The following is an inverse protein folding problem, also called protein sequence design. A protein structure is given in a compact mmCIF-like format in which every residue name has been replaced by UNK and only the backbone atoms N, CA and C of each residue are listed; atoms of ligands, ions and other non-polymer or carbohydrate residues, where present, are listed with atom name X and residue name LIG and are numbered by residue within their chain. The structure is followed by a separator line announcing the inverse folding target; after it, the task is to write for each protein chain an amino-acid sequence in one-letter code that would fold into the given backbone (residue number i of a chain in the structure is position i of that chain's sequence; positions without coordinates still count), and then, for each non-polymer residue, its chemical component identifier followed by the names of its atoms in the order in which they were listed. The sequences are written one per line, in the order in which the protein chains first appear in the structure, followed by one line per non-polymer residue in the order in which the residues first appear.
data_IF_387422904846
#
_entry.id   IF_387422904846
#
_cell.length_a   1.000
_cell.length_b   1.000
_cell.length_c   1.000
_cell.angle_alpha   90.00
_cell.angle_beta   90.00
_cell.angle_gamma   90.00
#
_symmetry.space_group_name_H-M   'P 1'
#
loop_
_entity.id
_entity.type
_entity.pdbx_description
1 polymer ?
#
# COMPACT_ATOMS: atom_id res chain seq x y z
N UNK A 1 -19.40 18.62 -19.41
CA UNK A 1 -20.28 17.25 -19.62
C UNK A 1 -19.74 16.11 -18.49
N UNK A 2 -20.58 15.98 -17.67
CA UNK A 2 -20.41 14.96 -16.88
C UNK A 2 -20.86 13.82 -16.85
N UNK A 3 -19.85 13.16 -17.43
CA UNK A 3 -19.98 11.14 -17.13
C UNK A 3 -20.35 11.05 -16.17
N UNK A 4 -21.36 10.62 -14.81
CA UNK A 4 -21.63 9.76 -14.36
C UNK A 4 -21.15 8.37 -14.32
N UNK A 5 -20.26 7.78 -13.49
CA UNK A 5 -20.71 6.36 -13.26
C UNK A 5 -22.09 5.95 -12.76
N UNK A 6 -22.87 5.39 -13.51
CA UNK A 6 -23.84 4.32 -12.84
C UNK A 6 -23.51 3.76 -12.12
N UNK A 7 -23.35 3.43 -10.93
CA UNK A 7 -23.39 2.38 -10.21
C UNK A 7 -24.48 1.88 -10.16
N UNK A 8 -24.91 0.83 -10.48
CA UNK A 8 -26.22 -0.22 -10.77
C UNK A 8 -26.16 -0.69 -9.63
N UNK A 9 -27.67 -0.82 -8.63
CA UNK A 9 -27.55 -1.05 -7.33
C UNK A 9 -27.20 -2.45 -7.35
N UNK A 10 -26.59 -2.70 -6.08
CA UNK A 10 -25.79 -4.25 -6.44
C UNK A 10 -26.75 -5.27 -6.79
N UNK A 11 -26.59 -5.73 -7.70
CA UNK A 11 -27.33 -6.65 -8.81
C UNK A 11 -27.70 -7.89 -7.82
N UNK A 12 -26.23 -8.69 -7.62
CA UNK A 12 -26.37 -10.06 -6.76
C UNK A 12 -26.68 -9.66 -5.12
N UNK A 13 -26.89 -11.05 -4.22
CA UNK A 13 -26.74 -11.05 -2.94
C UNK A 13 -24.94 -10.86 -2.41
N UNK A 14 -24.25 -11.32 -2.94
CA UNK A 14 -22.32 -11.06 -2.69
C UNK A 14 -22.31 -9.71 -2.81
N UNK A 15 -22.89 -8.92 -4.04
CA UNK A 15 -22.21 -7.38 -4.11
C UNK A 15 -23.16 -6.38 -3.18
N UNK A 16 -24.21 -7.27 -2.68
CA UNK A 16 -24.65 -6.28 -1.47
C UNK A 16 -23.87 -6.87 -0.09
N UNK A 17 -23.72 -8.07 0.25
CA UNK A 17 -22.78 -7.80 1.07
C UNK A 17 -21.07 -7.36 1.16
N UNK A 18 -20.77 -7.47 0.04
CA UNK A 18 -19.50 -6.51 -0.29
C UNK A 18 -19.76 -5.46 -0.12
N UNK A 19 -20.66 -4.04 -0.76
CA UNK A 19 -21.06 -2.86 -0.53
C UNK A 19 -21.44 -2.93 0.79
N UNK A 20 -21.80 -3.61 2.03
CA UNK A 20 -22.29 -3.36 3.21
C UNK A 20 -20.73 -3.50 4.34
N UNK A 21 -19.87 -4.75 3.60
CA UNK A 21 -18.50 -4.48 4.65
C UNK A 21 -17.67 -3.36 3.90
N UNK A 22 -17.79 -2.59 2.88
CA UNK A 22 -16.86 -1.38 2.58
C UNK A 22 -17.64 -0.47 3.22
N UNK A 23 -18.52 -0.58 3.83
CA UNK A 23 -18.66 0.62 4.24
C UNK A 23 -18.41 0.87 5.42
N UNK A 24 -17.52 0.07 6.04
CA UNK A 24 -16.68 0.05 7.40
C UNK A 24 -15.20 0.67 7.17
N UNK A 25 -14.81 1.02 5.70
CA UNK A 25 -13.58 1.36 5.17
C UNK A 25 -13.56 2.74 5.30
N UNK A 26 -12.76 3.11 6.49
CA UNK A 26 -12.18 4.87 6.90
C UNK A 26 -13.20 5.32 7.96
N UNK A 27 -13.86 3.71 9.23
CA UNK A 27 -14.79 4.58 9.62
C UNK A 27 -15.21 2.89 10.87
N UNK A 28 -14.65 3.29 12.19
CA UNK A 28 -14.58 1.98 12.67
C UNK A 28 -15.94 1.24 13.35
N UNK A 29 -17.10 2.45 13.34
CA UNK A 29 -17.95 2.30 13.90
C UNK A 29 -19.02 3.14 13.05
N UNK A 30 -20.32 2.06 12.78
CA UNK A 30 -21.26 2.62 11.64
C UNK A 30 -22.82 2.39 12.52
N UNK A 31 -24.17 2.92 12.33
CA UNK A 31 -25.57 3.20 12.51
C UNK A 31 -25.80 2.11 11.27
N UNK A 32 -27.10 1.65 11.10
CA UNK A 32 -27.78 0.58 10.37
C UNK A 32 -28.25 1.75 9.30
N UNK A 33 -28.17 2.88 9.65
CA UNK A 33 -28.98 4.61 8.29
C UNK A 33 -27.63 4.54 8.07
N UNK A 34 -26.65 4.53 8.43
CA UNK A 34 -25.11 4.82 7.82
C UNK A 34 -25.47 3.93 6.81
N UNK A 35 -24.80 2.83 7.37
CA UNK A 35 -24.68 1.56 6.24
C UNK A 35 -25.49 1.64 5.61
N UNK A 36 -27.03 1.31 5.21
CA UNK A 36 -27.92 1.42 5.04
C UNK A 36 -27.77 2.40 3.00
N UNK A 37 -27.94 3.90 4.17
CA UNK A 37 -27.42 4.94 2.98
C UNK A 37 -25.86 4.94 2.29
N UNK A 38 -24.81 4.11 2.69
CA UNK A 38 -23.86 4.37 1.76
C UNK A 38 -23.58 3.16 0.85
N UNK A 39 -24.20 2.21 1.43
CA UNK A 39 -24.19 0.61 0.59
C UNK A 39 -25.36 0.96 -0.60
N UNK A 40 -25.84 2.30 -0.28
CA UNK A 40 -27.34 2.37 -1.73
C UNK A 40 -28.17 0.68 -1.31
N UNK A 41 -28.60 0.77 -0.04
CA UNK A 41 -30.04 -0.36 0.04
C UNK A 41 -30.46 0.05 1.01
N UNK A 42 -31.93 -0.58 0.31
CA UNK A 42 -33.28 -0.18 1.17
C UNK A 42 -32.48 -0.93 3.30
N UNK A 43 -33.31 -0.21 4.09
CA UNK A 43 -33.20 0.21 5.03
C UNK A 43 -33.14 -1.57 5.75
N UNK A 44 -34.37 -2.19 5.07
CA UNK A 44 -34.67 -3.37 5.80
C UNK A 44 -33.66 -4.87 5.20
N UNK A 45 -33.33 -4.28 3.79
CA UNK A 45 -32.34 -5.22 3.19
C UNK A 45 -31.06 -5.40 4.27
N UNK A 46 -30.60 -4.06 4.14
CA UNK A 46 -29.17 -3.96 4.71
C UNK A 46 -29.23 -4.57 6.02
N UNK A 47 -30.20 -4.15 7.30
CA UNK A 47 -30.59 -4.44 8.21
C UNK A 47 -30.71 -6.84 8.45
N UNK A 48 -31.34 -7.42 7.73
CA UNK A 48 -31.67 -8.60 7.44
C UNK A 48 -30.34 -9.19 7.09
N UNK A 49 -28.78 -8.37 6.45
CA UNK A 49 -28.29 -8.63 5.80
C UNK A 49 -27.13 -8.74 6.78
N UNK A 50 -27.17 -7.60 7.63
CA UNK A 50 -26.54 -7.53 9.06
C UNK A 50 -26.68 -8.41 10.08
N UNK A 51 -27.76 -8.61 10.43
CA UNK A 51 -28.25 -9.93 11.15
C UNK A 51 -27.39 -10.94 11.08
N UNK A 52 -27.12 -11.47 9.85
CA UNK A 52 -26.64 -12.47 8.90
C UNK A 52 -25.13 -12.50 9.76
N UNK A 53 -24.33 -11.60 8.99
CA UNK A 53 -23.16 -11.14 9.09
C UNK A 53 -22.67 -10.92 10.76
N UNK A 54 -23.61 -10.71 11.63
CA UNK A 54 -23.45 -10.59 12.97
C UNK A 54 -23.49 -12.27 13.32
N UNK A 55 -24.45 -12.64 12.98
CA UNK A 55 -24.21 -14.52 13.20
C UNK A 55 -23.17 -14.88 12.56
N UNK A 56 -22.50 -14.86 11.38
CA UNK A 56 -21.48 -15.53 10.82
C UNK A 56 -20.04 -14.54 11.75
N UNK A 57 -20.30 -13.90 12.59
CA UNK A 57 -18.79 -13.28 13.55
C UNK A 57 -18.02 -12.32 12.77
N UNK A 58 -19.02 -11.91 11.09
CA UNK A 58 -18.05 -10.84 10.09
C UNK A 58 -18.82 -9.74 10.75
N UNK A 59 -19.34 -9.22 11.23
CA UNK A 59 -20.01 -7.99 12.11
C UNK A 59 -19.85 -7.89 13.37
N UNK A 60 -20.25 -7.33 14.03
CA UNK A 60 -20.11 -7.16 15.78
C UNK A 60 -21.01 -5.66 15.71
N UNK A 61 -22.07 -6.33 16.48
CA UNK A 61 -23.09 -4.94 17.06
C UNK A 61 -23.02 -4.89 18.06
N UNK A 62 -22.42 -3.56 18.51
CA UNK A 62 -22.61 -2.86 19.95
C UNK A 62 -23.63 -1.99 20.13
N UNK A 63 -24.74 -1.90 20.79
CA UNK A 63 -25.79 -1.54 20.86
C UNK A 63 -26.30 -0.94 19.95
N UNK A 64 -26.30 0.61 19.13
CA UNK A 64 -27.01 1.34 17.95
C UNK A 64 -25.89 0.85 16.79
N UNK A 65 -24.86 0.47 17.21
CA UNK A 65 -23.70 0.74 16.17
C UNK A 65 -23.27 -0.69 15.32
N UNK A 66 -22.63 -0.88 14.30
CA UNK A 66 -21.79 -2.09 14.14
C UNK A 66 -20.84 -1.73 13.92
N UNK A 67 -20.18 -2.64 13.71
CA UNK A 67 -18.25 -2.74 13.67
C UNK A 67 -17.82 -3.94 12.73
N UNK A 68 -16.55 -4.19 12.28
CA UNK A 68 -15.88 -5.24 11.66
C UNK A 68 -15.66 -6.26 12.34
N UNK A 69 -16.13 -7.35 12.41
CA UNK A 69 -15.98 -8.30 13.53
C UNK A 69 -14.26 -9.39 13.52
N UNK A 70 -14.26 -10.08 14.37
CA UNK A 70 -12.80 -10.03 14.50
C UNK A 70 -12.55 -11.59 13.61
N UNK A 71 -13.64 -12.09 12.93
CA UNK A 71 -13.38 -13.36 12.32
C UNK A 71 -13.10 -12.87 10.59
N UNK A 72 -13.50 -11.36 10.31
CA UNK A 72 -12.38 -10.89 9.61
C UNK A 72 -10.77 -10.92 9.65
N UNK A 73 -10.41 -10.36 11.08
CA UNK A 73 -9.30 -10.58 11.13
C UNK A 73 -8.88 -11.93 10.89
N UNK A 74 -9.21 -12.94 11.37
CA UNK A 74 -9.08 -13.83 11.38
C UNK A 74 -8.67 -14.55 9.95
N UNK A 75 -9.24 -14.64 9.00
CA UNK A 75 -9.33 -14.97 7.64
C UNK A 75 -8.91 -13.73 6.68
N UNK A 76 -8.83 -12.64 6.73
CA UNK A 76 -7.29 -11.52 6.02
C UNK A 76 -6.01 -12.26 6.80
N UNK A 77 -5.93 -12.20 8.66
CA UNK A 77 -4.04 -12.69 8.70
C UNK A 77 -3.96 -13.81 7.94
N UNK A 78 -4.92 -15.15 7.69
CA UNK A 78 -4.24 -16.27 6.92
C UNK A 78 -3.70 -15.88 5.81
N UNK A 79 -4.25 -15.00 4.87
CA UNK A 79 -3.73 -14.40 3.50
C UNK A 79 -2.54 -14.05 3.18
N UNK A 80 -2.20 -12.77 5.14
CA UNK A 80 -0.89 -12.52 5.23
C UNK A 80 0.14 -13.58 5.38
N UNK A 81 0.15 -14.30 6.33
CA UNK A 81 0.52 -15.20 7.27
C UNK A 81 1.13 -16.27 6.15
N UNK A 82 0.25 -16.70 4.76
CA UNK A 82 0.43 -17.74 3.82
C UNK A 82 1.86 -16.64 3.06
N UNK A 83 1.70 -15.80 2.92
CA UNK A 83 2.67 -14.90 1.99
C UNK A 83 4.20 -14.88 2.87
N UNK A 84 5.25 -15.88 1.65
CA UNK A 84 6.54 -16.01 2.18
C UNK A 84 6.82 -14.69 2.00
N UNK A 85 6.47 -13.87 1.20
CA UNK A 85 7.20 -12.57 0.87
C UNK A 85 7.14 -11.64 2.55
N UNK A 86 6.18 -11.47 2.51
CA UNK A 86 5.71 -10.85 3.80
C UNK A 86 6.39 -11.23 5.34
N UNK A 87 6.56 -12.47 5.60
CA UNK A 87 7.88 -13.07 6.46
C UNK A 87 9.16 -12.89 6.07
N UNK A 88 9.72 -12.81 4.70
CA UNK A 88 10.65 -12.20 4.23
C UNK A 88 11.06 -10.93 4.80
N UNK A 89 10.23 -10.11 4.46
CA UNK A 89 10.50 -8.66 4.51
C UNK A 89 10.47 -8.11 5.83
N UNK A 90 9.57 -8.73 6.69
CA UNK A 90 9.76 -8.53 8.74
C UNK A 90 11.14 -7.92 8.98
N UNK A 91 12.24 -8.69 8.56
CA UNK A 91 13.17 -8.67 9.41
C UNK A 91 14.18 -7.74 8.86
N UNK A 92 14.09 -7.52 7.90
CA UNK A 92 14.74 -6.17 6.70
C UNK A 92 13.66 -5.21 7.46
N UNK A 93 12.72 -4.87 7.17
CA UNK A 93 11.90 -3.94 7.80
C UNK A 93 11.76 -3.66 8.88
N UNK A 94 12.21 -4.40 10.56
CA UNK A 94 12.39 -3.74 11.30
C UNK A 94 14.11 -3.00 11.38
N UNK A 95 14.80 -3.64 10.85
CA UNK A 95 16.17 -2.85 10.56
C UNK A 95 16.27 -1.38 9.76
N UNK A 96 15.79 -1.32 8.97
CA UNK A 96 15.14 -0.21 8.00
C UNK A 96 15.04 0.47 9.45
N UNK A 97 13.59 0.70 9.61
CA UNK A 97 12.88 0.99 11.02
C UNK A 97 14.19 1.73 11.85
N UNK A 98 15.26 0.31 12.44
CA UNK A 98 15.57 0.97 13.85
C UNK A 98 16.74 1.86 13.17
N UNK A 99 17.42 1.99 12.21
CA UNK A 99 18.70 2.19 11.46
C UNK A 99 18.03 3.96 11.46
N UNK A 100 17.38 4.05 10.41
CA UNK A 100 16.23 5.30 10.19
C UNK A 100 15.62 6.18 11.26
N UNK A 101 14.96 5.29 12.20
CA UNK A 101 13.73 6.29 12.86
C UNK A 101 12.36 6.04 11.80
N UNK A 102 12.62 6.01 10.51
CA UNK A 102 11.43 6.50 9.38
C UNK A 102 10.72 5.32 9.71
N UNK A 103 9.46 5.58 9.53
CA UNK A 103 8.70 4.50 9.46
C UNK A 103 8.44 3.61 8.31
N UNK A 104 8.27 2.29 7.91
CA UNK A 104 8.53 1.21 6.78
C UNK A 104 7.41 0.71 6.42
N UNK A 105 6.72 0.94 4.95
CA UNK A 105 5.48 0.28 4.46
C UNK A 105 6.07 -1.20 4.03
N UNK A 106 5.74 -2.13 3.83
CA UNK A 106 5.21 -3.11 2.79
C UNK A 106 4.28 -2.90 2.09
N UNK A 107 4.14 -2.76 0.43
CA UNK A 107 2.68 -2.54 -0.28
C UNK A 107 2.88 -3.51 -1.34
N UNK A 108 1.23 -3.90 -1.74
CA UNK A 108 1.21 -4.25 -2.84
C UNK A 108 0.52 -3.53 -4.13
N UNK A 109 0.75 -3.86 -5.00
CA UNK A 109 -0.34 -3.36 -6.07
C UNK A 109 -1.34 -4.04 -6.85
N UNK A 110 -2.41 -3.54 -6.53
CA UNK A 110 -3.61 -3.97 -6.96
C UNK A 110 -4.75 -3.47 -7.57
N UNK A 111 -4.80 -3.46 -8.29
CA UNK A 111 -6.09 -3.11 -9.05
C UNK A 111 -5.94 -1.46 -9.42
N UNK A 112 -4.98 -0.71 -9.59
CA UNK A 112 -4.54 0.60 -9.63
C UNK A 112 -4.49 1.18 -8.38
N UNK A 113 -4.46 0.35 -7.51
CA UNK A 113 -4.06 1.07 -5.95
C UNK A 113 -2.80 0.54 -4.95
N UNK A 114 -2.29 1.11 -3.88
CA UNK A 114 -1.50 0.58 -3.50
C UNK A 114 -1.90 -0.16 -1.96
N UNK A 115 -1.50 -1.09 -1.74
CA UNK A 115 -2.31 -1.79 -0.45
C UNK A 115 -1.39 -2.07 0.48
N UNK A 116 -1.55 -1.69 1.75
CA UNK A 116 -0.40 -1.57 3.02
C UNK A 116 -0.73 -2.86 3.54
N UNK A 117 0.71 -3.66 3.52
CA UNK A 117 0.16 -4.84 4.19
C UNK A 117 1.37 -5.43 5.41
N UNK A 118 1.96 -4.37 6.18
CA UNK A 118 2.43 -4.27 7.00
C UNK A 118 3.16 -2.96 7.51
N UNK A 119 3.44 -2.45 8.28
CA UNK A 119 3.74 -1.20 9.08
C UNK A 119 4.58 -1.04 9.94
N UNK A 120 5.80 -0.94 9.96
CA UNK A 120 6.95 -0.52 11.25
C UNK A 120 6.96 0.98 11.68
N UNK A 121 6.50 1.42 12.86
CA UNK A 121 6.03 2.28 13.27
C UNK A 121 5.22 3.47 13.47
N UNK A 122 4.95 4.04 14.40
CA UNK A 122 3.73 5.06 14.97
C UNK A 122 3.30 6.24 13.69
N UNK A 123 4.40 6.94 13.32
CA UNK A 123 4.09 8.28 12.32
C UNK A 123 3.95 7.79 10.91
N UNK A 124 3.26 8.67 9.87
CA UNK A 124 2.25 9.53 10.43
C UNK A 124 0.77 8.77 10.84
N UNK A 125 0.16 9.47 12.22
CA UNK A 125 -0.81 9.00 12.39
C UNK A 125 -2.09 9.78 11.77
N UNK A 126 -2.09 9.63 10.07
CA UNK A 126 -2.88 10.33 9.06
C UNK A 126 -3.47 9.50 8.90
N UNK A 127 -4.88 8.99 9.44
CA UNK A 127 -5.57 8.03 9.19
C UNK A 127 -5.54 6.75 8.90
N UNK A 128 -6.65 5.95 8.16
CA UNK A 128 -6.63 4.16 8.24
C UNK A 128 -6.07 4.22 6.64
N UNK A 129 -5.63 5.28 5.79
CA UNK A 129 -4.93 4.99 4.18
C UNK A 129 -3.81 4.35 4.56
N UNK A 130 -2.70 4.75 5.81
CA UNK A 130 -1.56 4.53 5.45
C UNK A 130 -1.40 3.22 6.80
N UNK A 131 -2.49 2.51 7.40
CA UNK A 131 -2.09 1.38 8.11
C UNK A 131 -2.49 0.72 7.39
N UNK A 132 -2.43 -0.85 7.56
CA UNK A 132 -2.14 -2.17 7.48
C UNK A 132 -3.74 -2.45 6.76
N UNK A 133 -3.90 -2.74 5.55
CA UNK A 133 -4.97 -2.71 5.02
C UNK A 133 -5.62 -1.65 3.85
N UNK A 134 -4.87 -0.07 4.45
CA UNK A 134 -5.01 1.34 3.90
C UNK A 134 -4.86 0.92 2.46
N UNK A 135 -5.44 1.83 1.68
CA UNK A 135 -4.92 2.25 -0.03
C UNK A 135 -5.28 2.98 -0.34
N UNK A 136 -4.16 3.35 -1.26
CA UNK A 136 -3.73 4.65 -1.62
C UNK A 136 -3.68 4.58 -3.21
N UNK A 137 -4.34 5.45 -4.38
CA UNK A 137 -4.09 5.72 -5.78
C UNK A 137 -2.59 5.38 -6.10
N UNK A 138 -2.15 3.99 -6.65
CA UNK A 138 -0.58 3.79 -7.03
C UNK A 138 -0.14 5.07 -7.39
N UNK A 139 -0.64 5.99 -8.56
CA UNK A 139 -0.02 6.70 -9.44
C UNK A 139 0.89 7.91 -8.10
N UNK A 140 0.08 8.37 -6.66
CA UNK A 140 -0.25 9.61 -5.61
C UNK A 140 0.97 8.36 -4.87
N UNK A 141 1.16 7.49 -4.40
CA UNK A 141 2.05 7.09 -3.57
C UNK A 141 3.54 6.88 -4.14
N UNK A 142 4.49 6.91 -3.63
CA UNK A 142 6.07 6.39 -3.97
C UNK A 142 6.05 4.95 -4.40
N UNK A 143 5.45 4.53 -2.99
CA UNK A 143 5.38 2.66 -3.42
C UNK A 143 4.72 2.32 -4.80
N UNK A 144 3.72 3.15 -5.34
CA UNK A 144 3.13 2.03 -6.65
C UNK A 144 3.86 3.01 -7.57
N UNK A 145 4.29 4.41 -7.79
CA UNK A 145 5.73 4.95 -8.66
C UNK A 145 6.60 3.78 -8.89
N UNK A 146 6.91 3.39 -8.19
CA UNK A 146 8.36 2.38 -7.81
C UNK A 146 8.00 1.01 -8.76
N UNK A 147 6.61 0.18 -7.97
CA UNK A 147 5.77 -0.48 -9.12
C UNK A 147 6.09 -0.49 -10.42
N UNK A 148 5.29 0.60 -10.70
CA UNK A 148 5.20 1.02 -12.32
C UNK A 148 5.95 1.64 -12.99
N UNK A 149 7.16 1.80 -12.60
CA UNK A 149 8.75 2.16 -13.04
C UNK A 149 9.41 0.78 -13.41
N UNK A 150 9.17 -0.55 -13.08
CA UNK A 150 9.71 -1.80 -13.15
C UNK A 150 8.61 -2.25 -14.20
N UNK A 151 7.51 -2.23 -14.61
CA UNK A 151 6.53 -1.95 -15.15
C UNK A 151 6.70 -1.32 -16.71
N UNK A 152 6.29 -3.11 -17.74
CA UNK A 152 6.01 -2.38 -19.25
C UNK A 152 4.74 -1.41 -19.24
N UNK A 153 4.49 -0.15 -19.77
CA UNK A 153 3.15 0.60 -20.02
C UNK A 153 2.18 -0.47 -20.50
N UNK A 154 1.89 -1.19 -20.63
CA UNK A 154 1.14 -2.12 -21.29
C UNK A 154 0.40 -3.50 -20.04
N UNK A 155 1.42 -3.35 -19.23
CA UNK A 155 1.10 -4.55 -18.06
C UNK A 155 0.72 -3.45 -16.77
N UNK A 156 0.34 -1.99 -17.13
CA UNK A 156 0.01 -1.26 -15.92
C UNK A 156 -1.78 -1.68 -15.96
N UNK A 157 -2.18 -1.84 -14.56
CA UNK A 157 -3.65 -1.97 -14.31
C UNK A 157 -4.60 -0.67 -14.81
N UNK A 158 -5.64 -0.88 -14.89
CA UNK A 158 -6.85 0.11 -15.08
C UNK A 158 -6.10 1.97 -14.00
N UNK A 159 -5.56 2.51 -14.50
CA UNK A 159 -4.98 3.71 -13.44
C UNK A 159 -5.99 4.78 -13.53
N UNK A 160 -6.47 5.19 -11.94
CA UNK A 160 -7.30 6.24 -11.78
C UNK A 160 -6.24 7.32 -11.12
N UNK A 161 -6.89 8.87 -11.68
CA UNK A 161 -6.42 9.74 -11.36
C UNK A 161 -7.31 10.73 -10.51
N UNK A 162 -7.90 10.13 -8.92
CA UNK A 162 -8.78 10.81 -8.29
C UNK A 162 -7.60 12.27 -8.16
N UNK A 163 -8.74 13.97 -7.37
CA UNK A 163 -7.95 14.74 -7.21
C UNK A 163 -6.78 14.39 -6.17
N UNK A 164 -5.73 15.24 -6.49
CA UNK A 164 -4.32 14.45 -5.58
C UNK A 164 -5.14 15.91 -4.03
N UNK A 165 -4.42 15.00 -3.36
CA UNK A 165 -4.44 15.80 -1.82
C UNK A 165 -3.69 17.16 -1.72
N UNK A 166 -2.81 17.18 -2.53
CA UNK A 166 -1.68 18.77 -2.92
C UNK A 166 -1.94 18.66 -3.80
N UNK A 167 -1.18 19.97 -4.26
CA UNK A 167 -0.58 20.47 -5.46
C UNK A 167 0.10 20.24 -5.93
N UNK A 168 1.22 18.81 -5.54
CA UNK A 168 2.43 18.44 -6.06
C UNK A 168 1.98 17.13 -6.42
N UNK A 169 0.89 16.42 -6.14
CA UNK A 169 0.40 15.05 -6.69
C UNK A 169 0.67 14.95 -7.89
N UNK A 170 0.82 13.99 -8.87
CA UNK A 170 0.67 13.36 -10.01
C UNK A 170 -0.87 13.43 -10.32
N UNK A 171 -1.35 14.53 -11.23
CA UNK A 171 -2.58 14.34 -11.77
C UNK A 171 -2.98 13.97 -12.87
N UNK A 172 -2.20 13.66 -13.84
CA UNK A 172 -2.50 13.12 -15.15
C UNK A 172 -1.79 11.83 -15.60
N UNK A 173 -1.77 11.57 -16.89
CA UNK A 173 -1.09 10.58 -17.36
C UNK A 173 0.32 10.53 -18.17
N UNK A 174 0.85 12.19 -18.66
CA UNK A 174 1.63 12.52 -19.07
C UNK A 174 2.55 13.20 -17.58
N UNK A 175 1.74 13.31 -16.91
CA UNK A 175 3.19 13.79 -15.55
C UNK A 175 3.66 12.50 -15.33
N UNK A 176 2.27 11.65 -14.55
CA UNK A 176 3.02 9.85 -14.33
C UNK A 176 4.00 9.72 -15.54
N UNK A 177 4.39 9.55 -16.58
CA UNK A 177 5.15 9.34 -17.57
C UNK A 177 6.28 9.92 -16.93
N UNK A 178 6.20 11.05 -17.23
CA UNK A 178 7.14 11.50 -17.06
C UNK A 178 8.33 11.48 -15.16
N UNK A 179 6.85 11.30 -14.43
CA UNK A 179 7.90 11.08 -13.13
C UNK A 179 8.23 9.73 -13.10
N UNK A 180 8.08 8.40 -13.92
CA UNK A 180 8.11 7.57 -14.25
C UNK A 180 9.32 6.84 -15.03
N UNK A 181 10.11 8.24 -15.82
CA UNK A 181 11.13 8.20 -15.99
C UNK A 181 12.55 8.59 -15.19
N UNK A 182 12.07 9.71 -14.45
CA UNK A 182 13.12 10.37 -13.13
C UNK A 182 13.42 9.37 -11.89
N UNK A 183 12.11 8.52 -11.73
CA UNK A 183 11.92 7.09 -11.31
C UNK A 183 13.17 6.06 -11.83
N UNK A 184 13.10 5.98 -12.78
CA UNK A 184 14.11 4.86 -13.84
C UNK A 184 15.58 5.36 -13.60
N UNK A 185 15.83 6.63 -13.81
CA UNK A 185 17.10 7.52 -14.03
C UNK A 185 17.57 7.51 -12.82
N UNK A 186 16.40 7.49 -11.72
CA UNK A 186 17.34 7.41 -10.09
C UNK A 186 17.80 5.64 -9.70
N UNK A 187 17.62 4.89 -10.76
CA UNK A 187 17.96 3.71 -10.55
C UNK A 187 16.74 2.40 -9.77
N UNK A 188 15.72 2.99 -10.13
CA UNK A 188 14.21 2.29 -9.45
C UNK A 188 13.37 2.90 -8.23
N UNK A 189 13.95 3.85 -7.83
CA UNK A 189 13.97 5.09 -6.48
C UNK A 189 12.60 6.01 -6.67
N UNK A 190 11.55 5.67 -6.34
CA UNK A 190 10.62 6.78 -6.11
C UNK A 190 10.62 7.44 -5.38
N UNK A 191 10.13 8.87 -5.31
CA UNK A 191 10.48 9.94 -4.73
C UNK A 191 9.27 10.57 -4.27
N UNK A 192 8.41 11.18 -3.41
CA UNK A 192 7.10 11.47 -2.94
C UNK A 192 7.69 12.19 -1.77
N UNK A 193 7.52 14.02 -2.56
CA UNK A 193 7.99 14.84 -1.41
C UNK A 193 6.63 15.89 -1.29
N UNK A 194 6.16 15.92 -0.34
CA UNK A 194 4.02 15.80 -0.17
C UNK A 194 3.32 15.88 -1.32
N UNK A 195 3.38 14.83 -2.05
CA UNK A 195 2.67 14.84 -3.36
C UNK A 195 1.40 14.05 -2.74
N UNK A 196 1.13 12.92 -1.94
CA UNK A 196 0.46 12.38 -1.70
C UNK A 196 -0.44 12.69 -0.51
N UNK A 197 0.52 13.57 0.44
CA UNK A 197 -0.21 14.10 1.90
C UNK A 197 1.03 14.91 1.64
N UNK A 198 0.33 16.41 2.29
CA UNK A 198 0.84 17.51 2.69
C UNK A 198 2.14 16.90 3.77
N UNK A 199 3.10 18.23 4.07
CA UNK A 199 4.15 17.34 5.24
C UNK A 199 4.99 16.16 5.02
N UNK A 200 4.78 15.29 4.67
CA UNK A 200 5.20 13.64 4.44
C UNK A 200 5.98 13.41 3.36
N UNK A 201 7.42 13.24 3.50
CA UNK A 201 7.97 12.52 2.27
C UNK A 201 7.86 11.67 2.26
N UNK A 202 8.00 10.12 1.40
CA UNK A 202 7.58 9.46 1.11
C UNK A 202 8.68 8.27 -0.20
N UNK A 203 9.97 7.78 0.34
CA UNK A 203 10.44 7.05 -0.88
C UNK A 203 10.48 5.99 -1.00
N UNK A 204 10.46 5.06 -2.11
CA UNK A 204 10.33 3.80 -2.19
C UNK A 204 10.89 3.03 -3.49
N UNK A 205 11.18 1.91 -3.48
CA UNK A 205 11.68 0.66 -4.32
C UNK A 205 11.09 -0.37 -4.58
N UNK A 206 10.89 -1.21 -5.33
CA UNK A 206 9.89 -1.88 -5.78
C UNK A 206 11.05 -3.95 -5.43
N UNK A 207 10.27 -4.44 -5.19
CA UNK A 207 10.99 -5.48 -4.79
C UNK A 207 10.84 -6.18 -5.83
N UNK A 208 12.29 -6.47 -6.24
CA UNK A 208 12.51 -7.42 -7.44
C UNK A 208 12.51 -6.82 -8.55
N UNK A 209 13.93 -6.84 -9.76
CA UNK A 209 13.53 -6.77 -10.85
C UNK A 209 12.80 -5.84 -11.71
N UNK A 210 12.72 -5.44 -12.58
CA UNK A 210 12.04 -4.87 -14.32
C UNK A 210 11.88 -5.92 -14.61
N UNK A 211 10.24 -6.33 -15.01
CA UNK A 211 9.75 -7.77 -15.17
C UNK A 211 9.48 -8.61 -14.36
N UNK A 212 9.63 -8.63 -12.92
CA UNK A 212 9.34 -9.34 -12.28
C UNK A 212 7.81 -9.13 -12.05
N UNK A 213 6.93 -10.96 -11.87
CA UNK A 213 5.86 -10.74 -11.45
C UNK A 213 5.29 -10.27 -9.92
N UNK A 214 6.22 -10.07 -9.33
CA UNK A 214 6.22 -9.44 -7.88
C UNK A 214 5.42 -8.08 -7.99
N UNK A 215 4.69 -7.83 -7.54
CA UNK A 215 3.98 -6.35 -7.98
C UNK A 215 4.25 -5.59 -6.31
N UNK A 216 5.11 -5.89 -6.03
CA UNK A 216 5.54 -5.21 -3.67
C UNK A 216 6.49 -4.13 -4.14
N UNK A 217 6.16 -3.35 -3.28
CA UNK A 217 7.37 -2.52 -2.80
C UNK A 217 7.50 -2.24 -1.01
N UNK A 218 9.37 -1.31 -0.79
CA UNK A 218 9.17 -1.20 0.54
C UNK A 218 9.08 0.27 0.09
N UNK A 219 8.83 0.83 1.52
CA UNK A 219 8.83 2.77 1.13
C UNK A 219 9.24 2.99 2.65
N UNK A 220 9.84 4.10 2.39
CA UNK A 220 10.06 4.97 3.65
C UNK A 220 9.65 6.47 3.72
N UNK A 221 8.91 6.81 5.22
CA UNK A 221 8.13 8.05 5.09
C UNK A 221 8.51 8.61 6.34
N UNK A 222 8.69 10.04 6.74
CA UNK A 222 9.26 10.58 7.43
C UNK A 222 9.15 12.02 7.25
N UNK A 223 9.02 13.22 8.29
CA UNK A 223 8.70 14.72 7.90
C UNK A 223 9.19 15.08 6.67
N UNK A 224 8.48 15.67 6.03
CA UNK A 224 9.29 16.38 4.77
C UNK A 224 10.65 17.38 4.84
N UNK A 225 10.45 17.94 5.98
CA UNK A 225 11.08 19.19 5.94
C UNK A 225 12.79 18.57 6.67
N UNK A 226 12.47 17.26 7.11
CA UNK A 226 13.67 16.69 8.08
C UNK A 226 14.56 15.63 7.72
N UNK A 227 13.36 14.76 6.31
CA UNK A 227 13.76 13.55 5.88
C UNK A 227 14.89 13.23 5.26
N UNK A 228 16.06 12.71 5.08
CA UNK A 228 17.00 12.70 4.30
C UNK A 228 17.32 11.78 3.52
N UNK A 229 15.59 11.97 2.55
CA UNK A 229 15.22 11.61 0.88
C UNK A 229 16.06 10.76 0.25
N UNK A 230 17.17 11.26 -0.52
CA UNK A 230 18.33 10.29 -0.74
C UNK A 230 18.84 9.02 -0.01
N UNK A 231 19.62 9.17 1.17
CA UNK A 231 19.77 8.55 1.92
C UNK A 231 18.68 7.46 2.18
N UNK A 232 18.21 8.39 2.42
CA UNK A 232 16.60 7.02 2.66
C UNK A 232 16.22 5.95 1.37
N UNK A 233 16.44 6.38 0.37
CA UNK A 233 16.13 6.16 -0.98
C UNK A 233 17.18 5.20 -1.33
N UNK A 234 18.41 5.41 -0.74
CA UNK A 234 19.24 4.96 -1.13
C UNK A 234 19.31 3.04 -0.07
N UNK A 235 18.67 3.49 0.97
CA UNK A 235 18.48 1.90 1.56
C UNK A 235 17.44 0.98 1.40
N UNK A 236 15.98 1.61 1.14
CA UNK A 236 15.10 1.31 0.87
C UNK A 236 15.27 0.73 -0.18
N UNK A 237 16.21 1.03 -1.41
CA UNK A 237 16.45 0.03 -2.46
C UNK A 237 17.45 -0.90 -2.58
N UNK A 238 18.24 -0.88 -1.39
CA UNK A 238 19.32 -1.83 -0.94
C UNK A 238 18.67 -2.95 -0.26
N UNK A 239 17.42 -2.32 0.99
CA UNK A 239 17.06 -3.82 1.53
C UNK A 239 15.20 -4.65 0.55
N UNK A 240 15.28 -3.55 -0.69
CA UNK A 240 14.11 -3.95 -1.54
C UNK A 240 14.79 -5.12 -2.54
N UNK A 241 15.85 -5.09 -2.47
CA UNK A 241 17.23 -6.27 -3.26
C UNK A 241 17.36 -6.79 -2.55
N UNK A 242 17.98 -7.11 -1.02
CA UNK A 242 18.15 -7.63 -0.22
C UNK A 242 16.81 -8.87 0.12
N UNK A 243 15.62 -8.54 0.18
CA UNK A 243 14.53 -9.28 -0.01
C UNK A 243 14.17 -10.06 -0.78
N UNK A 244 14.42 -9.58 -2.33
CA UNK A 244 14.24 -10.07 -3.41
C UNK A 244 15.07 -11.39 -3.03
N UNK A 245 16.34 -11.28 -2.90
CA UNK A 245 17.09 -12.25 -3.00
C UNK A 245 17.07 -13.32 -1.79
N UNK A 246 16.63 -13.03 -1.11
CA UNK A 246 16.19 -13.85 0.00
C UNK A 246 15.07 -14.58 -0.37
N UNK A 247 13.90 -14.35 -0.92
CA UNK A 247 12.95 -14.41 -1.49
C UNK A 247 13.19 -15.41 -2.71
N UNK A 248 13.38 -15.21 -3.36
CA UNK A 248 14.31 -15.86 -4.37
C UNK A 248 15.06 -17.37 -4.17
N UNK A 249 15.34 -17.55 -2.84
CA UNK A 249 16.78 -18.15 -2.36
C UNK A 249 17.95 -17.74 -3.29
N UNK A 250 18.15 -16.67 -3.89
CA UNK A 250 19.29 -16.26 -4.64
C UNK A 250 20.51 -15.53 -3.63
N UNK A 251 21.82 -16.47 -4.09
CA UNK A 251 22.17 -15.43 -2.98
C UNK A 251 23.52 -14.85 -3.84
N UNK A 252 23.01 -13.42 -2.94
CA UNK A 252 23.85 -11.87 -3.21
C UNK A 252 24.92 -12.45 -3.87
N UNK A 253 25.34 -11.75 -4.83
CA UNK A 253 26.87 -11.49 -5.05
C UNK A 253 27.46 -10.36 -4.31
N UNK A 254 28.80 -10.33 -3.81
CA UNK A 254 29.21 -9.77 -2.82
C UNK A 254 29.28 -8.29 -3.59
N UNK A 255 29.12 -7.22 -3.81
CA UNK A 255 29.14 -5.41 -4.11
C UNK A 255 30.66 -5.04 -4.05
N UNK A 256 31.02 -4.38 -5.27
CA UNK A 256 32.49 -4.27 -5.64
C UNK A 256 33.11 -3.50 -4.11
N UNK A 257 32.52 -3.04 -3.65
CA UNK A 257 33.01 -2.29 -2.43
C UNK A 257 33.41 -3.58 -0.83
N UNK A 258 32.84 -4.74 -1.22
CA UNK A 258 33.37 -6.03 -0.57
C UNK A 258 34.54 -6.34 -1.20
N UNK A 259 34.80 -6.34 -2.17
CA UNK A 259 35.90 -6.88 -2.78
C UNK A 259 37.68 -6.06 -2.35
N UNK A 260 37.08 -4.93 -2.92
CA UNK A 260 38.16 -4.14 -2.10
C UNK A 260 38.82 -4.06 -0.80
N UNK A 261 38.06 -4.28 0.44
CA UNK A 261 38.21 -4.20 1.82
C UNK A 261 38.64 -5.74 1.75
N UNK A 262 38.66 -6.82 1.31
CA UNK A 262 38.63 -8.10 1.38
C UNK A 262 40.16 -8.55 0.58
N UNK A 263 40.61 -7.52 -0.40
CA UNK A 263 41.93 -7.69 -0.82
C UNK A 263 43.04 -6.52 0.13
N UNK A 264 42.54 -5.71 0.52
CA UNK A 264 43.59 -4.62 1.47
C UNK A 264 43.22 -5.74 2.95
N UNK A 265 42.78 -6.63 3.56
CA UNK A 265 42.87 -7.60 4.56
C UNK A 265 43.89 -8.39 4.37
N UNK A 266 44.36 -8.65 3.16
CA UNK A 266 45.77 -9.98 2.79
C UNK A 266 47.04 -9.21 2.33
N UNK A 267 47.11 -8.09 2.30
CA UNK A 267 48.13 -7.00 2.30
C UNK A 267 48.73 -6.68 3.93
#
# INVERSE_FOLDING_TARGET
MTTAQSHGSPNTMIDRVASLLQVFDGYPRRTLAQIARQADLPRSSAHRILQRLVELGWVEREGYQYRLGLRMFELGSKVVQRERLHQTCLPFMYALHRSTGLTVHLSALISGEVLHLERIGDWPDRGETWRPGGRQPAVHSAAGRAILAQLAEAEWPDLTFPPPATAYGVHTLTQLRRDLGRVRDRGGVAHDVQGCTAGITAVAASIGPSGSDLRAALSLCGPAETMPAQEAGDAVRIAAMDIWYAASGLARRPGRAARVAAITRAC
#
